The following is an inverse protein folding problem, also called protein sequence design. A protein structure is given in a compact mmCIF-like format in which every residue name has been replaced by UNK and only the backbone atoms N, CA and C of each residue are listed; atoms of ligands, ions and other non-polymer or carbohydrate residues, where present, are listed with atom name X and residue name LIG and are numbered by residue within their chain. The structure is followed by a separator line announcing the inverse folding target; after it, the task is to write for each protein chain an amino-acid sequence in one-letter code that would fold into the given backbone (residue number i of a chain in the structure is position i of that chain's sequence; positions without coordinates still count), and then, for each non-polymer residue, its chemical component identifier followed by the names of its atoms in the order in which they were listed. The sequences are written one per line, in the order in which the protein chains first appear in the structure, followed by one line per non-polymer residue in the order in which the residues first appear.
data_IF_642115746918
#
_entry.id   IF_642115746918
#
_cell.length_a   1.000
_cell.length_b   1.000
_cell.length_c   1.000
_cell.angle_alpha   90.00
_cell.angle_beta   90.00
_cell.angle_gamma   90.00
#
_symmetry.space_group_name_H-M   'P 1'
#
loop_
_entity.id
_entity.type
_entity.pdbx_description
1 polymer ?
#
# COMPACT_ATOMS: atom_id res chain seq x y z
N UNK A 1 -0.81 4.98 -6.71
CA UNK A 1 0.15 5.44 -7.29
C UNK A 1 -1.24 6.04 -8.47
N UNK A 2 -2.16 4.96 -8.29
CA UNK A 2 -3.66 5.30 -9.75
C UNK A 2 -3.95 6.28 -8.62
N UNK A 3 -4.52 7.12 -7.75
CA UNK A 3 -5.02 7.60 -6.94
C UNK A 3 -4.19 9.06 -6.78
N UNK A 4 -2.50 8.91 -7.14
CA UNK A 4 -1.81 9.94 -7.07
C UNK A 4 -2.08 10.71 -8.85
N UNK A 5 -2.56 9.54 -9.64
CA UNK A 5 -2.40 10.10 -11.32
C UNK A 5 -3.72 11.16 -11.40
N UNK A 6 -4.36 9.87 -11.06
CA UNK A 6 -6.10 10.71 -11.13
C UNK A 6 -6.09 11.82 -10.54
N UNK A 7 -5.69 12.10 -9.18
CA UNK A 7 -5.80 13.22 -8.94
C UNK A 7 -5.27 14.50 -9.49
N UNK A 8 -3.59 14.51 -10.44
CA UNK A 8 -3.04 15.28 -10.91
C UNK A 8 -3.66 15.52 -12.07
N UNK A 9 -4.69 14.37 -12.83
CA UNK A 9 -5.12 14.83 -14.12
C UNK A 9 -6.03 15.69 -14.09
N UNK A 10 -7.23 15.29 -12.59
CA UNK A 10 -8.49 15.73 -12.59
C UNK A 10 -7.86 17.41 -12.18
N UNK A 11 -7.03 17.79 -11.42
CA UNK A 11 -6.64 19.13 -11.08
C UNK A 11 -5.93 19.91 -12.21
N UNK A 12 -5.27 19.06 -13.29
CA UNK A 12 -4.77 19.81 -14.00
C UNK A 12 -6.46 20.10 -15.41
N UNK A 13 -7.63 19.98 -14.88
CA UNK A 13 -8.51 19.93 -15.88
C UNK A 13 -8.62 18.85 -17.00
N UNK A 14 -8.28 17.95 -17.31
CA UNK A 14 -8.36 17.14 -17.92
C UNK A 14 -9.75 15.97 -17.63
N UNK A 15 -10.47 16.35 -16.46
CA UNK A 15 -11.35 15.22 -16.19
C UNK A 15 -11.89 13.63 -16.77
N UNK A 16 -10.46 13.02 -15.98
CA UNK A 16 -10.20 11.00 -16.71
C UNK A 16 -11.34 10.44 -16.49
N UNK A 17 -11.77 9.50 -17.05
CA UNK A 17 -12.73 8.32 -16.80
C UNK A 17 -11.48 7.59 -15.05
N UNK A 18 -12.48 7.30 -14.44
CA UNK A 18 -11.44 6.78 -13.30
C UNK A 18 -12.01 5.10 -12.83
N UNK A 19 -11.08 4.08 -13.02
CA UNK A 19 -11.57 2.90 -12.40
C UNK A 19 -10.37 2.35 -11.52
N UNK A 20 -10.09 2.81 -10.22
CA UNK A 20 -9.77 2.22 -9.44
C UNK A 20 -9.52 1.49 -8.29
N UNK A 21 -9.02 0.53 -7.80
CA UNK A 21 -9.46 -0.35 -6.33
C UNK A 21 -9.72 0.14 -4.92
N UNK A 22 -9.16 1.20 -4.82
CA UNK A 22 -9.75 2.22 -3.69
C UNK A 22 -9.96 3.49 -3.72
N UNK A 23 -11.43 4.01 -2.79
CA UNK A 23 -11.83 4.72 -2.84
C UNK A 23 -10.93 6.05 -2.23
N UNK A 24 -11.13 6.82 -3.14
CA UNK A 24 -10.24 8.54 -3.21
C UNK A 24 -10.02 9.31 -1.92
N UNK A 25 -9.68 9.90 -1.24
CA UNK A 25 -9.87 10.44 0.40
C UNK A 25 -10.14 11.79 -0.78
N UNK A 26 -10.15 12.40 -1.47
CA UNK A 26 -10.07 13.67 -1.87
C UNK A 26 -11.50 13.67 -3.01
N UNK A 27 -11.89 13.27 -3.46
CA UNK A 27 -12.83 12.82 -4.39
C UNK A 27 -14.03 12.04 -3.87
N UNK A 28 -13.79 10.74 -3.29
CA UNK A 28 -14.59 9.82 -2.64
C UNK A 28 -15.55 9.13 -3.18
N UNK A 29 -14.66 8.64 -4.42
CA UNK A 29 -15.23 7.94 -5.29
C UNK A 29 -13.84 6.95 -6.05
N UNK A 30 -14.18 5.76 -6.17
CA UNK A 30 -13.13 4.68 -6.82
C UNK A 30 -13.82 4.36 -8.22
N UNK A 31 -14.65 4.79 -8.88
CA UNK A 31 -14.56 4.97 -9.94
C UNK A 31 -16.01 6.26 -10.36
N UNK A 32 -15.48 6.88 -11.51
CA UNK A 32 -15.95 7.89 -12.02
C UNK A 32 -16.04 8.03 -14.00
N UNK A 33 -17.02 8.18 -14.16
CA UNK A 33 -17.34 8.90 -15.73
C UNK A 33 -16.72 10.56 -15.90
N UNK A 34 -15.19 10.81 -16.67
CA UNK A 34 -15.14 11.88 -16.99
C UNK A 34 -15.87 11.75 -18.70
N UNK A 35 -15.20 13.61 -18.61
CA UNK A 35 -15.71 13.73 -20.32
C UNK A 35 -13.98 13.88 -21.09
N UNK A 36 -13.24 14.04 -20.48
CA UNK A 36 -11.93 13.95 -20.90
C UNK A 36 -11.60 12.64 -21.59
N UNK A 37 -10.26 13.19 -22.38
CA UNK A 37 -9.74 11.75 -23.45
C UNK A 37 -8.78 11.34 -22.77
N UNK A 38 -8.71 10.84 -20.70
CA UNK A 38 -8.05 10.18 -21.10
C UNK A 38 -8.71 8.85 -19.75
N UNK A 39 -8.04 8.00 -19.40
CA UNK A 39 -8.93 6.95 -18.19
C UNK A 39 -7.70 6.52 -17.85
N UNK A 40 -7.60 6.93 -16.09
CA UNK A 40 -6.85 5.70 -15.21
C UNK A 40 -7.70 5.03 -14.76
N UNK A 41 -7.03 3.87 -15.14
CA UNK A 41 -7.71 2.36 -14.67
C UNK A 41 -6.14 1.78 -13.60
N UNK A 42 -6.24 1.23 -12.60
CA UNK A 42 -6.02 0.14 -11.89
C UNK A 42 -6.07 -1.00 -12.11
N UNK A 43 -5.37 -2.08 -12.62
CA UNK A 43 -5.25 -3.09 -13.29
C UNK A 43 -5.02 -4.24 -12.26
N UNK A 44 -5.61 -5.26 -12.05
CA UNK A 44 -5.10 -6.69 -11.26
C UNK A 44 -4.61 -7.63 -12.03
N UNK A 45 -3.81 -7.95 -11.32
CA UNK A 45 -3.37 -9.23 -12.14
C UNK A 45 -3.94 -10.43 -11.43
N UNK A 46 -4.16 -11.00 -11.03
CA UNK A 46 -5.01 -11.61 -9.74
C UNK A 46 -4.91 -13.39 -10.73
N UNK A 47 -6.11 -12.73 -11.54
CA UNK A 47 -6.54 -13.54 -13.22
C UNK A 47 -5.50 -13.83 -14.40
N UNK A 48 -4.75 -12.42 -14.35
CA UNK A 48 -3.85 -12.60 -15.70
C UNK A 48 -4.71 -11.62 -16.98
N UNK A 49 -5.81 -10.87 -16.68
CA UNK A 49 -6.81 -10.42 -17.37
C UNK A 49 -5.85 -8.97 -17.53
N UNK A 50 -4.88 -8.59 -16.69
CA UNK A 50 -4.23 -7.36 -17.10
C UNK A 50 -3.50 -7.21 -18.56
N UNK A 51 -2.78 -8.46 -18.33
CA UNK A 51 -2.38 -9.02 -20.14
C UNK A 51 -2.81 -8.32 -21.44
N UNK A 52 -4.66 -7.91 -21.29
CA UNK A 52 -5.64 -7.98 -22.21
C UNK A 52 -5.49 -6.42 -22.40
N UNK A 53 -5.18 -5.84 -21.87
CA UNK A 53 -4.91 -4.29 -21.96
C UNK A 53 -3.91 -3.68 -22.65
N UNK A 54 -4.34 -2.12 -23.94
CA UNK A 54 -3.13 -1.79 -24.12
C UNK A 54 -3.31 -0.80 -24.24
N UNK A 55 -2.66 -0.09 -22.78
CA UNK A 55 -2.71 1.23 -22.60
C UNK A 55 -1.66 2.30 -23.08
N UNK A 56 -1.52 3.25 -23.01
CA UNK A 56 -0.51 4.66 -23.77
C UNK A 56 0.32 5.21 -22.77
N UNK A 57 0.32 4.94 -21.93
CA UNK A 57 1.03 4.94 -20.37
C UNK A 57 0.82 3.27 -19.84
N UNK A 58 1.43 2.69 -19.69
CA UNK A 58 2.04 1.41 -18.51
C UNK A 58 2.58 1.72 -17.41
N UNK A 59 2.29 1.71 -15.88
CA UNK A 59 2.59 2.00 -14.84
C UNK A 59 2.70 0.91 -14.32
N UNK A 60 3.96 0.17 -14.09
CA UNK A 60 4.38 -1.14 -13.23
C UNK A 60 5.31 -0.78 -11.50
N UNK A 61 4.88 -1.08 -10.73
CA UNK A 61 5.39 -0.54 -9.62
C UNK A 61 6.14 -1.45 -8.76
N UNK A 62 5.55 -2.88 -9.17
CA UNK A 62 6.42 -3.85 -8.56
C UNK A 62 6.03 -5.24 -9.40
N UNK A 63 7.02 -6.90 -9.23
CA UNK A 63 6.32 -7.70 -9.42
C UNK A 63 7.10 -8.80 -8.44
N UNK A 64 5.30 -8.97 -7.73
CA UNK A 64 6.29 -10.13 -6.54
C UNK A 64 4.95 -10.81 -6.56
N UNK A 65 5.60 -11.96 -5.88
CA UNK A 65 5.19 -13.61 -5.79
C UNK A 65 4.01 -13.45 -5.19
N UNK A 66 2.60 -13.52 -5.68
CA UNK A 66 0.81 -13.25 -4.76
C UNK A 66 0.51 -13.86 -5.93
N UNK A 67 -0.85 -14.30 -5.35
CA UNK A 67 -2.47 -14.96 -6.71
C UNK A 67 -1.69 -16.82 -6.59
N UNK A 68 -0.99 -17.39 -5.91
CA UNK A 68 -0.44 -18.70 -5.90
C UNK A 68 -1.26 -19.60 -6.87
N UNK A 69 -2.41 -19.51 -6.73
CA UNK A 69 -3.71 -20.25 -7.29
C UNK A 69 -3.85 -19.59 -8.86
N UNK A 70 -2.77 -18.58 -9.32
CA UNK A 70 -3.17 -18.21 -10.84
C UNK A 70 -1.22 -18.44 -11.31
N UNK A 71 -0.56 -17.70 -10.87
CA UNK A 71 0.78 -18.06 -10.75
C UNK A 71 1.65 -18.97 -9.34
N UNK A 72 1.63 -20.12 -10.30
CA UNK A 72 2.24 -21.23 -9.26
C UNK A 72 4.08 -20.68 -8.73
N UNK A 73 4.40 -20.33 -9.50
CA UNK A 73 6.13 -19.93 -9.15
C UNK A 73 6.55 -18.52 -9.18
N UNK A 74 7.56 -17.71 -8.94
CA UNK A 74 7.60 -16.25 -8.97
C UNK A 74 8.01 -16.55 -10.82
N UNK A 75 8.41 -16.68 -11.58
CA UNK A 75 8.84 -17.10 -13.15
C UNK A 75 7.51 -16.65 -13.51
N UNK A 76 6.58 -17.48 -13.04
CA UNK A 76 5.18 -17.51 -13.73
C UNK A 76 4.65 -15.95 -13.56
N UNK A 77 5.20 -15.21 -12.59
CA UNK A 77 4.44 -14.36 -12.17
C UNK A 77 5.43 -12.59 -13.22
N UNK A 78 7.00 -13.16 -13.52
CA UNK A 78 7.94 -12.20 -14.30
C UNK A 78 7.71 -12.93 -15.50
N UNK A 79 7.36 -13.51 -16.50
CA UNK A 79 6.92 -14.18 -17.48
C UNK A 79 5.48 -13.08 -18.10
N UNK A 80 4.31 -13.22 -17.57
CA UNK A 80 3.67 -12.63 -17.24
C UNK A 80 3.62 -10.81 -17.64
N UNK A 81 4.48 -10.33 -16.39
CA UNK A 81 4.62 -8.46 -16.77
C UNK A 81 5.70 -8.52 -17.30
N UNK A 82 6.61 -9.20 -17.92
CA UNK A 82 7.40 -9.66 -19.01
C UNK A 82 6.69 -9.57 -20.55
N UNK A 83 5.51 -10.02 -20.50
CA UNK A 83 4.65 -9.95 -21.67
C UNK A 83 3.76 -8.64 -21.59
N UNK A 84 3.18 -8.55 -20.14
CA UNK A 84 2.62 -6.89 -20.55
C UNK A 84 3.91 -5.75 -20.82
N UNK A 85 4.97 -6.18 -20.30
CA UNK A 85 5.43 -4.69 -21.24
C UNK A 85 5.63 -4.49 -22.04
N UNK A 86 5.18 -5.16 -23.04
CA UNK A 86 4.83 -5.91 -24.82
C UNK A 86 3.83 -5.10 -25.26
N UNK A 87 2.93 -4.56 -24.26
CA UNK A 87 1.38 -4.44 -24.25
C UNK A 87 0.93 -3.11 -24.60
N UNK A 88 1.81 -2.10 -24.12
CA UNK A 88 1.43 -0.05 -24.47
C UNK A 88 1.85 -0.12 -25.97
N UNK A 89 0.71 0.63 -26.31
CA UNK A 89 0.38 0.95 -27.95
C UNK A 89 2.23 1.65 -28.79
N UNK A 90 1.84 1.88 -29.62
CA UNK A 90 2.84 1.91 -30.54
C UNK A 90 3.13 3.28 -30.15
N UNK A 91 4.45 4.08 -30.07
CA UNK A 91 4.77 5.26 -29.47
C UNK A 91 4.08 5.10 -27.66
N UNK A 92 3.55 4.27 -26.79
CA UNK A 92 3.58 4.18 -26.10
C UNK A 92 4.61 4.15 -24.81
N UNK A 93 4.72 4.40 -23.42
CA UNK A 93 5.51 4.39 -22.61
C UNK A 93 5.02 3.46 -21.59
N UNK A 94 6.64 2.92 -20.71
CA UNK A 94 6.47 1.67 -19.68
C UNK A 94 6.88 2.93 -18.75
N UNK A 95 6.46 2.90 -17.42
CA UNK A 95 7.15 3.55 -16.32
C UNK A 95 7.03 2.37 -15.09
N UNK A 96 8.80 2.20 -14.71
CA UNK A 96 9.05 1.34 -14.28
C UNK A 96 9.97 1.56 -12.79
N UNK A 97 9.41 0.91 -11.94
CA UNK A 97 10.16 0.79 -10.42
C UNK A 97 11.16 0.42 -10.53
N UNK A 98 12.29 1.20 -10.73
CA UNK A 98 13.37 0.36 -10.70
C UNK A 98 14.37 -0.22 -8.93
N UNK A 99 13.81 -0.18 -8.11
CA UNK A 99 13.92 -0.48 -6.86
C UNK A 99 13.06 -1.75 -6.53
N UNK A 100 12.29 -1.93 -7.37
CA UNK A 100 11.60 -3.61 -7.29
C UNK A 100 12.63 -5.01 -7.89
N UNK A 101 12.53 -5.61 -6.94
CA UNK A 101 13.54 -6.87 -7.64
C UNK A 101 13.08 -7.59 -8.89
N UNK A 102 11.67 -7.71 -8.56
CA UNK A 102 10.80 -8.29 -10.04
C UNK A 102 11.22 -7.52 -11.01
N UNK A 103 10.88 -6.32 -11.15
CA UNK A 103 11.51 -5.64 -12.21
C UNK A 103 12.53 -5.11 -12.74
N UNK A 104 13.50 -5.45 -11.60
CA UNK A 104 14.90 -5.44 -11.99
C UNK A 104 15.18 -6.56 -12.84
N UNK A 105 15.02 -7.96 -12.38
CA UNK A 105 14.99 -8.83 -13.11
C UNK A 105 14.49 -8.86 -15.26
N UNK A 106 13.35 -8.19 -15.10
CA UNK A 106 12.91 -7.89 -16.02
C UNK A 106 13.56 -6.91 -17.08
N UNK A 107 14.27 -5.82 -16.80
CA UNK A 107 15.27 -4.85 -16.75
C UNK A 107 16.41 -5.26 -17.63
N UNK A 108 16.87 -6.42 -16.48
CA UNK A 108 18.57 -7.29 -16.83
C UNK A 108 18.14 -8.33 -17.75
N UNK A 109 17.29 -8.83 -18.42
CA UNK A 109 16.59 -9.72 -19.33
C UNK A 109 16.78 -9.46 -20.62
N UNK A 110 16.91 -7.88 -21.12
CA UNK A 110 17.44 -7.10 -22.30
C UNK A 110 16.08 -6.01 -22.38
N UNK A 111 16.58 -5.37 -23.77
CA UNK A 111 16.32 -4.35 -23.86
C UNK A 111 14.47 -4.60 -23.76
N UNK A 112 13.92 -3.31 -23.33
CA UNK A 112 12.65 -3.57 -23.47
C UNK A 112 11.98 -2.85 -24.76
N UNK A 113 10.45 -3.59 -24.90
CA UNK A 113 10.08 -3.53 -26.62
C UNK A 113 8.94 -2.18 -26.24
N UNK A 114 9.39 -1.36 -25.29
CA UNK A 114 8.54 0.03 -25.76
C UNK A 114 9.57 1.51 -24.93
N UNK A 115 9.51 2.06 -25.32
CA UNK A 115 10.45 3.24 -24.51
C UNK A 115 10.01 3.42 -22.96
N UNK A 116 10.79 2.97 -22.07
CA UNK A 116 10.78 3.16 -20.59
C UNK A 116 11.73 4.24 -20.00
N UNK A 117 10.49 4.31 -19.02
CA UNK A 117 11.11 5.62 -17.93
C UNK A 117 11.39 5.01 -16.25
N UNK A 118 12.19 5.11 -15.73
CA UNK A 118 12.92 4.34 -14.91
C UNK A 118 12.30 4.99 -13.50
N UNK A 119 12.14 5.29 -12.15
CA UNK A 119 12.01 5.57 -10.64
C UNK A 119 12.76 4.90 -9.75
N UNK A 120 12.99 5.91 -9.09
CA UNK A 120 13.61 4.79 -7.57
C UNK A 120 14.41 5.78 -6.76
N UNK A 121 15.37 5.28 -5.78
CA UNK A 121 16.32 5.85 -4.84
C UNK A 121 16.96 7.30 -5.75
N UNK A 122 17.72 8.25 -5.16
CA UNK A 122 18.83 8.63 -5.49
C UNK A 122 18.53 9.38 -6.99
N UNK A 123 19.79 9.50 -7.68
CA UNK A 123 19.90 10.46 -8.76
C UNK A 123 20.08 9.61 -9.85
N UNK A 124 20.35 8.15 -9.87
CA UNK A 124 20.35 7.20 -11.02
C UNK A 124 19.28 7.08 -12.17
N UNK A 125 18.43 7.13 -11.87
CA UNK A 125 17.04 6.75 -12.42
C UNK A 125 16.55 8.20 -13.13
N UNK A 126 15.46 7.90 -13.99
CA UNK A 126 15.10 9.32 -14.53
C UNK A 126 14.45 9.78 -14.17
N UNK A 127 13.59 9.69 -12.76
CA UNK A 127 13.19 10.18 -11.82
C UNK A 127 13.61 9.46 -10.75
N UNK A 128 14.08 10.62 -9.43
CA UNK A 128 14.63 10.03 -8.40
C UNK A 128 14.65 10.90 -7.27
N UNK A 129 14.15 9.91 -6.29
CA UNK A 129 14.09 10.84 -4.92
C UNK A 129 15.35 10.15 -4.17
N UNK A 130 15.51 12.06 -3.03
CA UNK A 130 17.03 11.76 -2.60
C UNK A 130 16.51 13.61 -0.99
N UNK A 131 17.40 13.06 -0.36
CA UNK A 131 17.52 14.17 0.86
C UNK A 131 15.85 13.98 1.48
N UNK A 132 15.53 12.64 1.96
CA UNK A 132 14.15 12.44 2.49
C UNK A 132 14.06 12.33 3.71
N UNK A 133 13.11 13.17 4.28
CA UNK A 133 12.91 13.50 5.43
C UNK A 133 11.39 12.98 6.02
N UNK A 134 11.53 12.24 7.14
CA UNK A 134 9.73 11.65 7.25
C UNK A 134 9.33 12.94 8.32
N UNK A 135 8.36 13.23 8.47
CA UNK A 135 7.96 14.38 8.98
C UNK A 135 6.97 13.24 10.83
N UNK A 136 7.53 14.02 12.07
CA UNK A 136 6.62 13.57 13.38
C UNK A 136 5.10 13.61 13.09
N UNK A 137 4.62 12.74 13.07
CA UNK A 137 3.12 13.00 13.30
C UNK A 137 2.41 12.61 11.73
N UNK A 138 3.39 12.19 10.53
CA UNK A 138 3.14 11.98 9.25
C UNK A 138 3.48 12.86 8.27
N UNK A 139 3.44 12.46 6.72
CA UNK A 139 3.85 13.40 5.80
C UNK A 139 5.05 13.08 5.44
N UNK A 140 5.65 13.56 4.39
CA UNK A 140 7.37 13.33 4.28
C UNK A 140 7.59 14.32 2.96
N UNK A 141 9.18 14.65 3.21
CA UNK A 141 9.67 16.01 2.08
C UNK A 141 10.71 14.89 1.76
N UNK A 142 11.14 15.64 0.42
CA UNK A 142 12.23 14.93 -0.65
C UNK A 142 12.96 16.10 -1.52
N UNK A 143 13.98 15.71 -1.95
CA UNK A 143 14.38 15.99 -3.20
C UNK A 143 14.35 15.68 -4.68
N UNK A 144 13.60 15.78 -5.64
CA UNK A 144 13.30 15.17 -6.65
C UNK A 144 14.10 15.67 -8.19
N UNK A 145 14.88 14.50 -8.58
CA UNK A 145 15.82 14.80 -9.58
C UNK A 145 15.26 14.27 -10.82
N UNK A 146 15.07 14.44 -12.14
CA UNK A 146 14.39 14.19 -13.51
C UNK A 146 16.14 14.16 -14.72
N UNK A 147 16.71 13.02 -15.12
CA UNK A 147 17.46 12.62 -15.68
C UNK A 147 18.79 13.12 -14.74
N UNK A 148 19.03 12.80 -13.76
CA UNK A 148 20.13 13.22 -12.85
C UNK A 148 20.33 14.66 -12.67
N UNK A 149 19.10 15.31 -12.64
CA UNK A 149 19.27 16.88 -12.23
C UNK A 149 18.23 17.36 -11.27
N UNK A 150 18.25 17.80 -9.97
CA UNK A 150 17.93 18.70 -9.17
C UNK A 150 16.77 19.22 -10.07
N UNK A 151 15.65 18.87 -9.62
CA UNK A 151 14.23 20.22 -10.31
C UNK A 151 13.88 20.93 -9.17
N UNK A 152 13.00 20.03 -8.05
CA UNK A 152 12.71 20.79 -7.12
C UNK A 152 12.68 20.06 -5.47
N UNK A 153 12.08 20.47 -4.99
CA UNK A 153 11.94 20.10 -3.26
C UNK A 153 10.15 19.67 -3.37
N UNK A 154 9.63 18.65 -2.91
CA UNK A 154 8.71 17.66 -2.97
C UNK A 154 7.97 17.50 -1.21
N UNK A 155 7.04 17.92 -0.75
CA UNK A 155 6.10 17.50 0.08
C UNK A 155 4.88 16.84 -0.23
N UNK A 156 4.74 15.45 0.89
CA UNK A 156 3.68 14.42 1.03
C UNK A 156 2.73 14.72 2.19
N UNK A 157 1.70 14.99 2.12
CA UNK A 157 0.87 14.72 3.27
C UNK A 157 0.87 12.87 3.90
N UNK A 158 1.01 12.30 3.11
CA UNK A 158 0.74 10.84 3.08
C UNK A 158 1.99 10.47 3.47
N UNK A 159 2.36 9.55 4.28
CA UNK A 159 3.71 9.12 4.93
C UNK A 159 3.90 7.40 4.29
N UNK A 160 4.63 7.47 4.62
CA UNK A 160 5.82 5.52 3.69
C UNK A 160 6.42 5.83 2.75
N UNK A 161 8.13 5.33 2.58
CA UNK A 161 8.80 5.42 1.30
C UNK A 161 8.19 4.94 0.46
N UNK A 162 7.00 4.03 0.14
CA UNK A 162 6.38 3.21 -0.90
C UNK A 162 5.61 4.75 -1.64
N UNK A 163 5.03 5.92 -0.90
CA UNK A 163 4.30 6.95 -1.05
C UNK A 163 5.38 7.84 -1.87
N UNK A 164 6.65 8.04 -1.78
CA UNK A 164 7.64 8.50 -2.96
C UNK A 164 7.68 8.13 -4.01
N UNK A 165 7.96 6.19 -3.83
CA UNK A 165 7.83 5.63 -5.06
C UNK A 165 6.75 6.31 -6.07
N UNK A 166 5.39 6.19 -5.44
CA UNK A 166 4.34 6.65 -6.23
C UNK A 166 4.20 7.55 -6.74
N UNK A 167 4.59 8.87 -5.86
CA UNK A 167 4.56 10.21 -6.53
C UNK A 167 5.93 10.37 -7.41
N UNK A 168 7.09 9.65 -7.34
CA UNK A 168 7.92 9.52 -8.74
C UNK A 168 7.12 9.18 -9.90
N UNK A 169 6.41 7.95 -9.54
CA UNK A 169 5.81 7.28 -11.05
C UNK A 169 4.53 8.24 -11.63
N UNK A 170 3.59 8.86 -10.43
CA UNK A 170 2.62 9.95 -11.14
C UNK A 170 4.07 11.22 -11.32
N UNK A 171 4.61 11.97 -10.94
CA UNK A 171 5.32 12.87 -11.47
C UNK A 171 5.93 12.38 -13.20
N UNK A 172 6.34 11.14 -13.21
CA UNK A 172 6.74 10.48 -14.51
C UNK A 172 5.76 10.88 -15.83
N UNK A 173 4.29 10.09 -15.35
CA UNK A 173 3.27 10.28 -15.77
C UNK A 173 2.60 11.47 -15.91
N UNK A 174 2.42 12.60 -14.87
CA UNK A 174 2.15 13.90 -15.53
C UNK A 174 3.44 14.79 -16.64
N UNK A 175 4.08 14.55 -16.53
CA UNK A 175 5.47 14.86 -17.10
C UNK A 175 5.58 14.79 -18.78
N UNK A 176 5.25 13.45 -18.86
CA UNK A 176 4.67 12.88 -20.31
C UNK A 176 3.77 13.84 -20.56
N UNK A 177 2.55 13.86 -19.83
CA UNK A 177 0.91 14.93 -20.51
C UNK A 177 1.33 16.06 -20.26
N UNK A 178 2.96 16.79 -20.26
CA UNK A 178 3.24 18.19 -20.30
C UNK A 178 1.96 18.58 -19.20
N UNK A 179 1.74 17.88 -17.75
CA UNK A 179 1.13 18.83 -16.93
C UNK A 179 2.42 20.06 -16.22
N UNK A 180 2.54 21.37 -15.91
CA UNK A 180 2.93 22.06 -14.83
C UNK A 180 3.54 21.33 -13.89
N UNK A 181 5.04 21.30 -13.69
CA UNK A 181 5.27 21.29 -12.27
C UNK A 181 4.81 21.73 -10.65
N UNK A 182 4.60 22.73 -10.93
CA UNK A 182 4.05 23.33 -10.17
C UNK A 182 2.79 22.66 -9.93
N UNK A 183 1.91 22.28 -10.32
CA UNK A 183 0.95 21.90 -10.67
C UNK A 183 0.99 20.73 -9.55
N UNK A 184 1.60 19.87 -10.19
CA UNK A 184 1.85 18.18 -9.30
C UNK A 184 2.98 18.54 -8.38
N UNK A 185 3.19 19.28 -7.62
CA UNK A 185 3.80 19.30 -6.47
C UNK A 185 2.67 20.31 -5.90
N UNK A 186 1.94 20.63 -6.46
CA UNK A 186 0.63 21.50 -5.65
C UNK A 186 -0.36 20.41 -5.31
N UNK A 187 -0.40 19.63 -6.44
CA UNK A 187 -1.37 18.23 -6.41
C UNK A 187 -1.11 17.25 -4.80
N UNK A 188 0.30 16.90 -5.14
CA UNK A 188 0.97 15.77 -4.25
C UNK A 188 0.87 16.17 -2.94
N UNK A 189 1.11 17.38 -2.86
CA UNK A 189 1.16 18.02 -1.43
C UNK A 189 -0.27 17.81 -0.38
N UNK A 190 -1.03 17.99 -1.13
CA UNK A 190 -2.57 18.28 -0.98
C UNK A 190 -2.95 16.89 -0.66
N UNK A 191 -2.48 15.53 -1.59
CA UNK A 191 -3.15 14.14 -1.78
C UNK A 191 -3.33 13.40 -0.36
N UNK A 192 -4.64 13.49 -0.07
CA UNK A 192 -4.98 12.77 1.61
C UNK A 192 -4.86 11.64 1.52
N UNK A 193 -5.00 10.76 0.58
CA UNK A 193 -4.49 8.97 0.52
C UNK A 193 -5.62 8.39 -0.05
N UNK A 194 -5.76 6.75 -0.22
CA UNK A 194 -6.81 6.26 -0.52
C UNK A 194 -7.50 5.87 0.76
N UNK A 195 -8.68 5.70 1.16
CA UNK A 195 -9.08 4.93 1.92
C UNK A 195 -8.34 3.62 2.38
N UNK A 196 -8.29 3.29 3.64
CA UNK A 196 -7.61 2.15 4.39
C UNK A 196 -6.15 1.66 3.98
N UNK A 197 -5.43 2.95 3.49
CA UNK A 197 -4.22 3.19 3.37
C UNK A 197 -3.23 3.86 3.83
N UNK A 198 -2.90 3.57 5.43
CA UNK A 198 -2.74 4.35 6.49
C UNK A 198 -3.19 5.03 6.61
N UNK A 199 -4.42 4.78 6.71
CA UNK A 199 -5.54 5.74 7.47
C UNK A 199 -5.61 6.11 8.73
N UNK A 200 -5.49 7.53 8.88
CA UNK A 200 -5.84 7.97 10.23
C UNK A 200 -7.75 7.81 10.35
N UNK A 201 -7.89 6.91 11.53
CA UNK A 201 -9.32 6.85 11.84
C UNK A 201 -9.52 7.88 13.13
N UNK A 202 -8.82 8.42 14.01
CA UNK A 202 -9.06 9.04 14.83
C UNK A 202 -7.47 9.08 16.22
N UNK A 203 -8.04 9.67 17.24
CA UNK A 203 -7.55 9.47 18.30
C UNK A 203 -8.73 9.21 19.83
N UNK A 204 -8.20 8.00 20.74
CA UNK A 204 -9.10 8.26 21.57
C UNK A 204 -8.13 7.95 22.73
N UNK A 205 -8.76 8.65 24.11
CA UNK A 205 -7.57 8.46 25.22
C UNK A 205 -6.01 8.53 25.16
N UNK A 206 -5.90 9.39 24.16
CA UNK A 206 -4.32 9.53 23.76
C UNK A 206 -3.93 8.18 22.92
N UNK A 207 -4.72 7.57 22.50
CA UNK A 207 -4.23 6.30 21.35
C UNK A 207 -4.20 6.79 20.27
N UNK A 208 -3.46 6.91 18.92
CA UNK A 208 -3.43 7.52 17.72
C UNK A 208 -3.97 5.57 17.02
N UNK A 209 -5.29 5.86 16.34
CA UNK A 209 -5.91 4.90 15.42
C UNK A 209 -5.65 5.20 14.11
N UNK A 210 -5.33 4.21 12.89
CA UNK A 210 -4.79 3.75 11.83
C UNK A 210 -5.57 2.49 11.52
N UNK A 211 -5.59 2.48 10.02
CA UNK A 211 -5.97 0.82 9.05
C UNK A 211 -5.68 1.31 8.23
N UNK A 212 -4.96 -0.02 7.54
CA UNK A 212 -4.32 -0.36 6.51
C UNK A 212 -5.07 -1.76 5.44
N UNK A 213 -4.96 -1.44 4.55
CA UNK A 213 -5.84 -2.90 3.39
C UNK A 213 -4.66 -3.49 3.18
N UNK A 214 -3.14 -3.42 3.82
CA UNK A 214 -2.24 -4.41 3.33
C UNK A 214 -2.80 -5.69 3.64
N UNK A 215 -2.19 -6.87 2.84
CA UNK A 215 -2.77 -8.05 3.35
C UNK A 215 -1.43 -9.34 2.41
N UNK A 216 -0.67 -8.29 1.82
CA UNK A 216 0.78 -9.07 1.51
C UNK A 216 1.74 -8.66 2.50
N UNK A 217 2.37 -10.00 2.85
CA UNK A 217 3.70 -9.32 3.91
C UNK A 217 4.63 -8.47 3.88
N UNK A 218 4.56 -7.74 2.37
CA UNK A 218 5.41 -6.46 1.92
C UNK A 218 5.12 -5.26 2.14
N UNK A 219 3.42 -5.26 1.70
CA UNK A 219 2.91 -4.24 2.36
C UNK A 219 2.59 -3.97 3.87
N UNK A 220 2.46 -5.54 4.71
CA UNK A 220 2.23 -5.05 6.59
C UNK A 220 4.06 -4.27 6.52
N UNK A 221 5.02 -4.82 5.98
CA UNK A 221 6.14 -4.41 6.49
C UNK A 221 6.42 -2.59 6.31
N UNK A 222 5.58 -2.48 5.00
CA UNK A 222 6.02 -1.19 4.07
C UNK A 222 5.15 -0.02 4.97
N UNK A 223 4.22 -0.72 5.57
CA UNK A 223 2.97 -0.15 6.79
C UNK A 223 3.72 0.16 7.76
N UNK A 224 4.24 -1.18 8.73
CA UNK A 224 5.00 -1.26 9.85
C UNK A 224 5.89 0.06 9.98
N UNK A 225 7.08 -0.04 9.20
CA UNK A 225 7.82 0.96 8.38
C UNK A 225 7.62 2.43 8.73
N UNK A 226 6.35 2.42 8.05
CA UNK A 226 6.09 3.77 8.11
C UNK A 226 5.50 4.57 9.41
N UNK A 227 4.79 3.92 9.90
CA UNK A 227 4.05 3.81 11.40
C UNK A 227 5.77 4.22 12.32
N UNK A 228 6.35 3.39 12.55
CA UNK A 228 7.70 3.58 12.96
C UNK A 228 8.73 5.01 13.01
N UNK A 229 8.34 5.26 11.87
CA UNK A 229 9.13 6.65 11.62
C UNK A 229 7.99 7.66 11.71
N UNK A 230 6.54 7.77 11.68
CA UNK A 230 5.74 8.59 12.05
C UNK A 230 5.82 8.49 13.90
N UNK A 231 5.85 7.88 14.13
CA UNK A 231 5.82 7.79 16.21
C UNK A 231 7.05 6.99 16.59
N UNK A 232 8.32 7.26 16.23
CA UNK A 232 9.48 6.61 16.82
C UNK A 232 9.35 6.64 18.50
N UNK A 233 9.69 5.51 19.06
CA UNK A 233 9.59 4.72 20.46
C UNK A 233 8.24 4.92 20.75
N UNK A 234 7.73 5.10 19.59
CA UNK A 234 5.83 4.68 20.50
C UNK A 234 5.30 3.09 20.43
N UNK A 235 4.37 2.67 21.70
CA UNK A 235 4.31 0.97 21.46
C UNK A 235 3.12 0.86 20.08
N UNK A 236 3.70 0.33 19.61
CA UNK A 236 2.79 -0.30 18.48
C UNK A 236 1.62 -1.50 18.49
N UNK A 237 0.65 -1.71 18.81
CA UNK A 237 -0.50 -2.65 18.60
C UNK A 237 -1.37 -2.72 17.13
N UNK A 238 -0.62 -4.23 16.79
CA UNK A 238 -1.81 -4.38 15.48
C UNK A 238 -2.41 -5.22 15.72
N UNK A 239 -3.89 -5.05 15.32
CA UNK A 239 -5.02 -6.26 14.98
C UNK A 239 -4.76 -6.60 13.55
N UNK A 240 -4.54 -7.94 13.55
CA UNK A 240 -3.93 -8.62 11.69
C UNK A 240 -4.95 -9.57 12.15
N UNK A 241 -5.85 -9.45 10.26
CA UNK A 241 -6.57 -10.56 9.82
C UNK A 241 -6.29 -11.45 8.46
N UNK A 242 -5.85 -12.25 8.91
CA UNK A 242 -5.10 -13.04 6.99
C UNK A 242 -6.21 -13.02 6.27
N UNK A 243 -6.06 -12.85 5.29
CA UNK A 243 -6.96 -12.92 3.99
C UNK A 243 -6.22 -14.41 3.18
N UNK A 244 -7.13 -14.99 2.74
CA UNK A 244 -7.69 -16.36 2.18
C UNK A 244 -6.50 -17.48 2.69
N UNK A 245 -7.18 -18.23 2.72
CA UNK A 245 -6.48 -20.03 3.37
C UNK A 245 -4.87 -20.61 2.22
N UNK A 246 -5.41 -19.76 1.20
CA UNK A 246 -4.09 -20.23 0.09
C UNK A 246 -3.23 -19.56 0.34
N UNK A 247 -3.44 -18.18 0.52
CA UNK A 247 -1.77 -17.00 0.98
C UNK A 247 -1.27 -17.17 2.12
N UNK A 248 -2.60 -17.50 3.56
CA UNK A 248 -2.24 -18.00 4.95
C UNK A 248 -1.03 -19.16 5.11
N UNK A 249 -1.32 -19.77 3.98
CA UNK A 249 -0.97 -21.44 4.27
C UNK A 249 0.79 -20.70 3.45
N UNK A 250 0.64 -20.24 2.01
CA UNK A 250 2.47 -19.93 1.37
C UNK A 250 2.77 -18.90 2.26
N UNK A 251 2.08 -17.91 3.32
CA UNK A 251 3.07 -17.18 3.47
C UNK A 251 2.95 -16.65 4.78
N UNK A 252 2.29 -17.64 6.07
CA UNK A 252 2.54 -17.47 7.74
C UNK A 252 4.09 -17.33 8.39
N UNK A 253 4.90 -17.50 7.28
CA UNK A 253 6.48 -17.40 8.05
C UNK A 253 6.60 -16.13 7.93
N UNK A 254 6.16 -15.44 6.80
CA UNK A 254 6.98 -14.63 6.35
C UNK A 254 5.68 -13.39 6.73
N UNK A 255 4.77 -13.44 7.50
CA UNK A 255 3.53 -12.53 8.16
C UNK A 255 4.14 -12.59 9.75
N UNK A 256 4.78 -13.72 10.15
CA UNK A 256 5.36 -13.96 12.02
C UNK A 256 6.20 -12.69 11.50
N UNK A 257 7.09 -13.01 10.74
CA UNK A 257 8.00 -12.32 10.90
C UNK A 257 8.51 -11.04 11.09
N UNK A 258 7.45 -10.35 9.50
CA UNK A 258 6.92 -8.95 10.04
C UNK A 258 6.25 -8.12 10.63
N UNK A 259 5.21 -9.50 11.19
CA UNK A 259 4.49 -8.81 12.46
C UNK A 259 5.21 -8.75 13.59
N UNK A 260 6.61 -9.60 14.05
CA UNK A 260 7.44 -9.60 15.01
C UNK A 260 7.99 -8.22 15.45
N UNK A 261 7.72 -7.16 14.33
CA UNK A 261 8.30 -5.96 14.61
C UNK A 261 7.10 -4.78 15.72
N UNK A 262 6.17 -5.28 16.00
CA UNK A 262 4.74 -4.72 16.40
C UNK A 262 5.24 -5.38 17.90
N UNK A 263 4.84 -4.75 18.78
CA UNK A 263 4.91 -4.76 20.73
C UNK A 263 4.25 -5.84 20.89
N UNK A 264 3.12 -5.75 20.52
CA UNK A 264 1.54 -6.54 20.71
C UNK A 264 0.73 -6.76 19.12
N UNK A 265 0.65 -8.15 19.06
CA UNK A 265 -0.15 -8.56 17.98
C UNK A 265 -2.04 -9.48 18.22
N UNK A 266 -2.80 -9.09 18.06
CA UNK A 266 -4.16 -9.28 17.87
C UNK A 266 -4.08 -10.24 16.19
N UNK A 267 -4.39 -11.56 16.28
CA UNK A 267 -5.17 -12.13 15.53
C UNK A 267 -6.78 -12.57 15.33
N UNK A 268 -6.64 -12.23 14.70
CA UNK A 268 -8.41 -12.67 13.84
C UNK A 268 -8.45 -13.70 12.97
N UNK A 269 -9.24 -14.26 12.85
CA UNK A 269 -9.83 -15.80 11.90
C UNK A 269 -9.56 -15.31 10.92
N UNK A 270 -8.83 -16.36 10.16
CA UNK A 270 -8.47 -15.76 8.47
C UNK A 270 -9.91 -15.71 7.59
N UNK A 271 -10.00 -14.38 6.71
CA UNK A 271 -10.95 -13.97 5.84
C UNK A 271 -10.85 -14.79 4.43
N UNK A 272 -12.10 -15.80 4.45
CA UNK A 272 -12.13 -16.77 3.67
C UNK A 272 -12.36 -16.33 2.34
N UNK A 273 -12.77 -15.10 1.83
CA UNK A 273 -12.79 -14.12 0.72
C UNK A 273 -13.04 -15.47 -0.74
N UNK A 274 -14.45 -16.18 -0.31
CA UNK A 274 -14.82 -17.07 -1.64
C UNK A 274 -13.52 -18.25 -1.62
N UNK A 275 -13.04 -18.71 -0.95
CA UNK A 275 -12.13 -19.94 -0.50
C UNK A 275 -12.95 -20.58 0.58
N UNK A 276 -12.69 -22.15 -0.11
CA UNK A 276 -12.67 -23.36 1.16
C UNK A 276 -11.87 -23.21 2.46
N UNK A 277 -12.44 -23.59 3.46
CA UNK A 277 -11.32 -23.74 4.44
C UNK A 277 -10.06 -24.89 4.04
N UNK A 278 -8.98 -24.47 4.70
CA UNK A 278 -7.87 -25.35 3.96
C UNK A 278 -7.66 -26.33 5.79
N UNK A 279 -7.64 -27.59 5.75
CA UNK A 279 -7.41 -28.53 6.99
C UNK A 279 -5.75 -27.88 7.34
N UNK A 280 -5.79 -27.87 9.35
CA UNK A 280 -4.65 -27.24 9.88
C UNK A 280 -4.38 -25.99 9.23
N UNK A 281 -4.98 -24.92 8.63
CA UNK A 281 -4.55 -23.96 8.19
C UNK A 281 -5.17 -22.41 9.09
N UNK A 282 -5.10 -21.33 9.87
CA UNK A 282 -5.63 -20.94 10.32
C UNK A 282 -4.19 -19.59 10.91
N UNK A 283 -5.06 -18.77 11.56
CA UNK A 283 -4.18 -17.79 12.11
C UNK A 283 -3.62 -17.95 13.46
N UNK A 284 -3.61 -19.48 13.81
CA UNK A 284 -2.60 -20.08 14.56
C UNK A 284 -1.63 -20.36 14.37
N UNK A 285 -1.32 -20.20 12.48
CA UNK A 285 -0.04 -20.95 12.33
C UNK A 285 1.20 -19.68 12.39
N UNK A 286 0.39 -18.17 12.28
CA UNK A 286 1.05 -17.07 12.74
C UNK A 286 1.57 -17.14 14.07
N UNK A 287 0.37 -17.29 15.13
CA UNK A 287 0.62 -16.91 16.87
C UNK A 287 1.57 -18.39 17.06
N UNK A 288 1.59 -19.20 17.21
CA UNK A 288 2.73 -20.38 17.23
C UNK A 288 4.33 -19.80 16.83
N UNK A 289 4.39 -18.98 15.98
CA UNK A 289 5.82 -18.81 15.30
C UNK A 289 6.03 -17.31 16.28
N UNK A 290 5.40 -16.07 16.49
CA UNK A 290 4.92 -14.99 17.38
C UNK A 290 5.24 -15.52 18.95
N UNK A 291 4.65 -16.58 19.41
CA UNK A 291 4.93 -16.81 20.73
C UNK A 291 5.71 -18.23 20.83
N UNK A 292 6.65 -18.14 19.75
CA UNK A 292 7.84 -19.13 20.06
C UNK A 292 9.12 -18.75 20.55
N UNK A 293 9.35 -19.84 21.42
CA UNK A 293 10.58 -19.36 22.70
C UNK A 293 10.34 -18.93 23.77
N UNK A 294 8.87 -19.01 24.39
CA UNK A 294 8.25 -18.16 25.56
C UNK A 294 8.04 -16.87 25.69
N UNK A 295 7.94 -15.81 23.95
CA UNK A 295 7.44 -14.48 24.25
C UNK A 295 6.07 -14.49 23.98
N UNK A 296 5.02 -14.20 24.42
CA UNK A 296 3.46 -13.63 24.72
C UNK A 296 3.07 -12.84 23.76
N UNK A 297 3.16 -12.87 22.39
CA UNK A 297 3.24 -11.27 21.66
C UNK A 297 2.22 -11.21 20.77
N UNK A 298 2.01 -12.52 20.94
CA UNK A 298 -0.07 -12.40 20.16
C UNK A 298 -0.81 -13.26 20.78
N UNK A 299 -2.42 -12.83 20.55
CA UNK A 299 -3.55 -13.31 20.99
C UNK A 299 -4.33 -13.37 19.96
N UNK A 300 -4.85 -14.94 19.91
CA UNK A 300 -6.07 -15.12 19.12
C UNK A 300 -7.15 -15.17 19.26
N UNK A 301 -8.13 -14.05 18.97
CA UNK A 301 -9.43 -13.50 19.36
C UNK A 301 -10.48 -14.45 18.10
N UNK A 302 -11.50 -14.54 18.37
CA UNK A 302 -12.45 -15.62 17.46
C UNK A 302 -12.94 -14.26 17.25
N UNK A 303 -13.71 -13.21 17.22
CA UNK A 303 -14.62 -11.93 16.67
C UNK A 303 -13.75 -10.73 16.35
N UNK A 304 -14.13 -9.67 16.15
CA UNK A 304 -14.27 -8.57 15.98
C UNK A 304 -14.36 -7.73 17.02
N UNK A 305 -15.12 -7.94 17.66
CA UNK A 305 -15.70 -7.76 19.16
C UNK A 305 -15.04 -8.29 20.36
N UNK A 306 -14.18 -9.64 20.16
CA UNK A 306 -13.16 -9.68 20.90
C UNK A 306 -11.84 -9.22 20.67
N UNK A 307 -11.51 -8.68 19.61
CA UNK A 307 -10.35 -7.85 19.29
C UNK A 307 -10.31 -6.30 19.67
N UNK A 308 -11.65 -5.85 19.44
CA UNK A 308 -11.50 -4.33 20.28
C UNK A 308 -11.70 -4.78 21.31
N UNK A 309 -12.17 -5.25 22.25
CA UNK A 309 -11.76 -5.42 23.43
C UNK A 309 -10.71 -5.90 23.96
N UNK A 310 -9.64 -6.80 23.17
CA UNK A 310 -8.53 -7.17 23.76
C UNK A 310 -7.44 -5.64 23.61
N UNK A 311 -7.68 -4.96 22.49
CA UNK A 311 -6.66 -4.17 22.02
C UNK A 311 -7.04 -2.65 23.13
N UNK A 312 -8.69 -2.65 24.02
CA UNK A 312 -8.99 -1.79 24.62
C UNK A 312 -8.06 -2.05 26.09
N UNK A 313 -8.06 -3.36 26.92
CA UNK A 313 -7.30 -4.12 27.84
C UNK A 313 -6.06 -3.77 27.64
N UNK A 314 -5.04 -3.32 26.44
CA UNK A 314 -3.74 -3.59 26.52
C UNK A 314 -3.78 -2.43 26.09
N UNK A 315 -4.34 -1.53 25.38
CA UNK A 315 -3.61 -0.46 25.22
C UNK A 315 -3.49 0.67 26.48
N UNK A 316 -2.48 1.45 26.24
CA UNK A 316 -2.20 2.79 27.29
C UNK A 316 -2.17 4.29 26.35
N UNK A 317 -2.46 5.15 27.31
CA UNK A 317 -1.91 6.76 26.65
C UNK A 317 -0.65 6.70 26.19
N UNK A 318 -0.83 7.38 24.74
CA UNK A 318 0.52 7.31 23.95
C UNK A 318 1.01 6.13 23.00
N UNK A 319 -0.24 5.21 22.82
CA UNK A 319 0.00 3.95 21.77
C UNK A 319 -0.38 4.05 20.86
N UNK A 320 0.08 3.44 19.89
CA UNK A 320 -0.16 3.07 18.50
C UNK A 320 -1.47 1.91 18.15
N UNK A 321 -2.43 2.08 17.85
CA UNK A 321 -3.69 0.68 17.10
C UNK A 321 -2.93 1.16 15.65
N UNK A 322 -3.21 -0.28 14.92
CA UNK A 322 -3.01 -0.36 13.79
C UNK A 322 -4.12 -1.94 13.50
N UNK A 323 -5.02 -1.50 12.45
CA UNK A 323 -6.39 -2.47 11.90
C UNK A 323 -5.12 -2.75 10.78
N UNK A 324 -5.29 -4.04 10.33
CA UNK A 324 -4.57 -4.45 8.91
C UNK A 324 -4.85 -5.57 8.28
N UNK A 325 -5.33 -5.35 7.01
CA UNK A 325 -5.85 -6.84 6.27
C UNK A 325 -6.76 -6.00 5.45
N UNK A 326 -7.31 -7.16 4.79
CA UNK A 326 -7.69 -7.06 3.02
C UNK A 326 -9.71 -7.15 3.34
N UNK A 327 -10.02 -8.11 4.90
CA UNK A 327 -11.82 -8.12 5.09
C UNK A 327 -11.94 -7.31 6.01
N UNK A 328 -12.67 -7.65 7.00
CA UNK A 328 -13.44 -6.72 7.41
C UNK A 328 -12.84 -5.90 8.76
N UNK A 329 -11.68 -6.42 8.98
CA UNK A 329 -10.56 -5.90 10.09
C UNK A 329 -10.81 -4.47 10.80
N UNK A 330 -11.12 -3.74 9.49
CA UNK A 330 -11.57 -2.02 9.41
C UNK A 330 -12.51 -1.69 10.55
N UNK A 331 -13.62 -2.65 10.46
CA UNK A 331 -14.28 -2.51 11.30
C UNK A 331 -13.62 -2.77 12.95
N UNK A 332 -12.75 -3.35 13.27
CA UNK A 332 -12.16 -3.23 14.93
C UNK A 332 -11.67 -1.87 14.87
N UNK A 333 -10.64 -1.30 14.15
CA UNK A 333 -10.71 -0.04 14.59
C UNK A 333 -11.39 1.04 15.10
N UNK A 334 -12.64 0.98 14.41
CA UNK A 334 -14.50 1.99 14.59
C UNK A 334 -15.10 1.52 16.04
N UNK A 335 -14.79 0.11 15.81
CA UNK A 335 -15.04 -0.69 17.27
C UNK A 335 -14.41 -0.20 18.23
N UNK A 336 -13.31 -0.03 18.54
CA UNK A 336 -12.22 0.43 19.29
C UNK A 336 -12.28 1.49 19.55
N UNK A 337 -13.00 2.74 18.99
CA UNK A 337 -12.68 4.01 18.78
C UNK A 337 -14.58 4.62 19.80
N UNK A 338 -15.66 3.79 19.34
CA UNK A 338 -16.55 3.78 19.54
C UNK A 338 -16.84 3.44 21.20
N UNK A 339 -16.27 1.96 21.51
CA UNK A 339 -15.97 2.07 22.95
C UNK A 339 -15.53 2.64 23.95
N UNK A 340 -14.08 3.15 23.67
CA UNK A 340 -13.71 4.12 24.34
C UNK A 340 -14.36 5.50 24.36
N UNK A 341 -15.28 6.28 23.35
CA UNK A 341 -16.21 6.87 23.37
C UNK A 341 -17.36 6.80 24.84
N UNK A 342 -17.78 6.00 24.50
CA UNK A 342 -18.92 5.56 25.26
C UNK A 342 -18.33 5.39 27.20
N UNK A 343 -17.09 4.72 27.30
CA UNK A 343 -16.73 4.71 28.38
C UNK A 343 -16.24 6.47 28.93
N UNK A 344 -15.97 7.08 28.17
CA UNK A 344 -15.72 8.92 28.86
C UNK A 344 -17.36 9.22 28.87
N UNK A 345 -18.17 8.92 28.18
CA UNK A 345 -19.57 9.54 28.67
C UNK A 345 -20.33 9.34 29.86
N UNK A 346 -19.86 7.94 30.64
CA UNK A 346 -20.23 6.92 31.64
C UNK A 346 -19.51 7.63 32.61
N UNK A 347 -18.19 8.31 32.68
CA UNK A 347 -17.36 8.29 33.82
C UNK A 347 -17.67 10.01 34.42
#
# INVERSE_FOLDING_TARGET
TSSMIALILEQAGLHPTLAIGGELCDIGVNAKLGDGPYMVAELDESDGSFEKFHPDIAVVTNADWDHVNHYPTFESVLEAFTRFTSNPKDGGLLVLCGEDAGLGKILAAGPLPREAVTYGWGMGWTWGAFNVKHNHGGGVSFSIAHEGVHIDDMELSVSGDHNILNALAACAVAHTLRIPFTMIKKTLKEFKGAKRRLQHLGQINGVEVYDDYGHHPREIAATLSAIDRMFPEKRLLVAFQPHRFTRTLALYRDFAAVLSSADSVVLLPVYQADEEPIEGVSSGLIDALLNGNGNSKSILCGSLEEAASELEKQCLPGDIVLTIGAGDISNVGEMFIEKARAEVVHA
#
